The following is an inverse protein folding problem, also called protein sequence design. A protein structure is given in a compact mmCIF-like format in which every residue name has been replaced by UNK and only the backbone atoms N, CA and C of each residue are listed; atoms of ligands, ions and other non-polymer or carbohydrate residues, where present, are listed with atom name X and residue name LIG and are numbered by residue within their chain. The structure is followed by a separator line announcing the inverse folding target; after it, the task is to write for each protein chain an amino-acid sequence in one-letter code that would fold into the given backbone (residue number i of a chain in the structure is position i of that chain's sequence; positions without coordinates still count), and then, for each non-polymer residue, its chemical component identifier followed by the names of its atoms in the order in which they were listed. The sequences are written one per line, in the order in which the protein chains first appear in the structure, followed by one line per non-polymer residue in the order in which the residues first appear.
data_IF_869259641487
#
_entry.id   IF_869259641487
#
_cell.length_a   1.000
_cell.length_b   1.000
_cell.length_c   1.000
_cell.angle_alpha   90.00
_cell.angle_beta   90.00
_cell.angle_gamma   90.00
#
_symmetry.space_group_name_H-M   'P 1'
#
loop_
_entity.id
_entity.type
_entity.pdbx_description
1 polymer ?
#
# COMPACT_ATOMS: atom_id res chain seq x y z
N UNK A 1 21.70 -9.72 -16.54
CA UNK A 1 20.76 -9.88 -15.69
C UNK A 1 19.71 -8.56 -15.99
N UNK A 2 18.32 -9.56 -16.11
CA UNK A 2 16.78 -9.26 -16.96
C UNK A 2 16.61 -8.23 -15.49
N UNK A 3 16.28 -6.85 -15.83
CA UNK A 3 15.71 -5.82 -15.12
C UNK A 3 14.48 -6.95 -14.30
N UNK A 4 14.18 -6.46 -12.77
CA UNK A 4 12.76 -7.00 -12.33
C UNK A 4 11.30 -6.66 -12.70
N UNK A 5 10.53 -6.95 -13.03
CA UNK A 5 9.34 -6.77 -13.47
C UNK A 5 8.60 -6.00 -12.45
N UNK A 6 7.81 -4.91 -12.88
CA UNK A 6 7.02 -4.33 -11.78
C UNK A 6 6.49 -4.74 -10.54
N UNK A 7 6.01 -4.19 -9.89
CA UNK A 7 4.49 -4.20 -9.04
C UNK A 7 3.00 -4.33 -9.74
N UNK A 8 2.53 -5.06 -9.68
CA UNK A 8 1.34 -5.06 -9.81
C UNK A 8 0.49 -4.50 -8.96
N UNK A 9 -0.62 -3.70 -9.55
CA UNK A 9 -1.76 -3.12 -8.56
C UNK A 9 -3.46 -3.55 -9.05
N UNK A 10 -3.93 -4.88 -8.46
CA UNK A 10 -4.85 -5.53 -8.43
C UNK A 10 -6.01 -5.39 -7.56
N UNK A 11 -7.39 -4.97 -8.31
CA UNK A 11 -8.62 -4.60 -7.61
C UNK A 11 -9.43 -5.79 -7.53
N UNK A 12 -9.94 -6.15 -6.54
CA UNK A 12 -10.43 -7.35 -5.90
C UNK A 12 -11.97 -6.74 -6.40
N UNK A 13 -12.13 -7.17 -7.38
CA UNK A 13 -13.93 -6.88 -8.33
C UNK A 13 -14.46 -7.74 -7.38
N UNK A 14 -15.86 -7.40 -7.49
CA UNK A 14 -16.60 -8.86 -7.43
C UNK A 14 -17.32 -9.50 -8.17
N UNK A 15 -17.33 -10.38 -7.53
CA UNK A 15 -17.34 -11.33 -8.60
C UNK A 15 -16.10 -12.15 -9.37
N UNK A 16 -15.34 -11.39 -9.34
CA UNK A 16 -14.05 -11.36 -10.09
C UNK A 16 -12.56 -12.14 -8.55
N UNK A 17 -13.04 -12.32 -7.47
CA UNK A 17 -11.81 -12.13 -6.96
C UNK A 17 -11.48 -13.41 -6.89
N UNK A 18 -11.66 -14.62 -6.99
CA UNK A 18 -11.06 -16.02 -7.35
C UNK A 18 -10.02 -15.62 -8.71
N UNK A 19 -10.34 -15.13 -9.97
CA UNK A 19 -9.44 -14.87 -10.87
C UNK A 19 -8.47 -13.76 -10.18
N UNK A 20 -8.91 -12.83 -9.38
CA UNK A 20 -7.60 -11.88 -8.91
C UNK A 20 -6.32 -12.89 -8.22
N UNK A 21 -6.64 -13.56 -7.41
CA UNK A 21 -6.13 -14.51 -6.90
C UNK A 21 -4.96 -15.44 -7.62
N UNK A 22 -5.92 -16.13 -8.76
CA UNK A 22 -5.20 -17.02 -9.66
C UNK A 22 -4.12 -15.93 -10.58
N UNK A 23 -4.56 -14.74 -11.21
CA UNK A 23 -3.40 -13.78 -11.48
C UNK A 23 -2.65 -13.56 -10.39
N UNK A 24 -2.82 -13.54 -9.08
CA UNK A 24 -1.63 -12.98 -8.73
C UNK A 24 -0.65 -14.14 -7.92
N UNK A 25 -1.63 -15.29 -8.14
CA UNK A 25 -0.26 -16.43 -8.18
C UNK A 25 0.49 -16.55 -9.91
N UNK A 26 -0.05 -16.49 -10.85
CA UNK A 26 0.71 -16.06 -12.70
C UNK A 26 1.21 -14.73 -12.18
N UNK A 27 1.35 -14.17 -11.54
CA UNK A 27 2.32 -12.99 -11.42
C UNK A 27 3.32 -13.13 -10.66
N UNK A 28 3.24 -13.89 -9.56
CA UNK A 28 3.99 -14.17 -8.55
C UNK A 28 5.06 -15.42 -9.32
N UNK A 29 4.73 -16.30 -10.19
CA UNK A 29 5.55 -17.40 -10.84
C UNK A 29 5.91 -16.47 -12.17
N UNK A 30 6.08 -15.95 -12.66
CA UNK A 30 6.49 -14.89 -13.97
C UNK A 30 7.65 -13.54 -13.15
N UNK A 31 7.74 -13.87 -11.80
CA UNK A 31 8.92 -12.68 -11.22
C UNK A 31 8.44 -11.30 -10.96
N UNK A 32 6.77 -10.82 -11.08
CA UNK A 32 6.62 -9.50 -10.70
C UNK A 32 7.07 -8.73 -9.28
N UNK A 33 7.55 -8.03 -9.44
CA UNK A 33 8.13 -7.66 -7.86
C UNK A 33 7.18 -7.25 -6.49
N UNK A 34 6.14 -7.41 -6.65
CA UNK A 34 4.94 -7.33 -5.83
C UNK A 34 3.42 -6.84 -6.76
N UNK A 35 2.58 -7.01 -5.65
CA UNK A 35 1.19 -7.23 -5.60
C UNK A 35 0.29 -6.22 -4.64
N UNK A 36 -0.17 -5.43 -4.90
CA UNK A 36 -0.73 -4.43 -4.70
C UNK A 36 -1.72 -4.28 -4.34
N UNK A 37 -3.14 -4.38 -3.62
CA UNK A 37 -4.29 -4.01 -3.02
C UNK A 37 -4.94 -2.48 -3.02
N UNK A 38 -5.60 -1.81 -4.39
CA UNK A 38 -6.49 -0.61 -3.85
C UNK A 38 -7.33 -0.96 -2.67
N UNK A 39 -7.79 0.72 -2.51
CA UNK A 39 -9.01 0.47 -1.52
C UNK A 39 -10.11 -0.24 -1.89
N UNK A 40 -10.81 -0.39 -2.81
CA UNK A 40 -11.85 -0.50 -2.94
C UNK A 40 -12.14 -1.71 -3.06
N UNK A 41 -13.42 -2.37 -2.77
CA UNK A 41 -13.90 -3.89 -2.73
C UNK A 41 -13.28 -4.54 -1.57
N UNK A 42 -12.69 -4.29 -0.27
CA UNK A 42 -11.86 -4.82 0.76
C UNK A 42 -10.27 -5.37 0.36
N UNK A 43 -9.57 -4.68 0.10
CA UNK A 43 -7.86 -4.87 0.18
C UNK A 43 -7.52 -5.37 1.40
N UNK A 44 -8.03 -5.38 2.72
CA UNK A 44 -7.46 -6.18 3.87
C UNK A 44 -7.76 -8.02 3.17
N UNK A 45 -9.13 -7.56 3.04
CA UNK A 45 -9.08 -9.29 2.99
C UNK A 45 -9.21 -9.94 1.27
N UNK A 46 -8.70 -9.03 0.53
CA UNK A 46 -8.01 -9.89 -0.59
C UNK A 46 -6.24 -10.10 -0.33
N UNK A 47 -5.77 -9.42 0.38
CA UNK A 47 -4.33 -9.32 1.18
C UNK A 47 -4.86 -10.56 1.98
N UNK A 48 -5.38 -10.84 2.80
CA UNK A 48 -5.49 -12.01 3.74
C UNK A 48 -5.41 -13.02 2.64
N UNK A 49 -6.20 -13.50 1.82
CA UNK A 49 -6.27 -14.44 0.67
C UNK A 49 -4.85 -14.76 0.10
N UNK A 50 -4.41 -13.21 -0.49
CA UNK A 50 -2.72 -13.51 -0.81
C UNK A 50 -1.58 -14.06 0.02
N UNK A 51 -1.73 -14.07 1.57
CA UNK A 51 -0.78 -14.13 2.68
C UNK A 51 -0.96 -16.06 2.68
N UNK A 52 -2.19 -16.39 2.10
CA UNK A 52 -2.18 -17.74 2.17
C UNK A 52 -2.06 -18.26 0.56
N UNK A 53 -2.07 -17.69 -0.31
CA UNK A 53 -1.99 -18.09 -1.79
C UNK A 53 -0.71 -17.80 -2.55
N UNK A 54 -0.01 -17.43 -1.87
CA UNK A 54 1.53 -16.59 -2.88
C UNK A 54 2.81 -17.30 -1.67
N UNK A 55 3.59 -17.60 -2.11
CA UNK A 55 4.48 -18.06 -1.37
C UNK A 55 5.76 -16.95 -1.27
N UNK A 56 6.37 -15.94 -2.38
CA UNK A 56 7.34 -15.89 -2.42
C UNK A 56 7.30 -14.14 -2.47
N UNK A 57 6.31 -14.00 -3.54
CA UNK A 57 6.17 -12.16 -3.76
C UNK A 57 5.61 -11.53 -2.67
N UNK A 58 6.36 -10.14 -2.53
CA UNK A 58 5.69 -9.12 -1.91
C UNK A 58 4.30 -8.71 -1.99
N UNK A 59 3.51 -8.34 -1.07
CA UNK A 59 2.08 -7.93 -1.03
C UNK A 59 1.91 -6.83 0.13
N UNK A 60 0.82 -6.37 -0.07
CA UNK A 60 0.26 -5.06 0.34
C UNK A 60 -1.48 -4.38 0.02
N UNK A 61 -1.12 -3.07 0.97
CA UNK A 61 -2.39 -2.56 0.32
C UNK A 61 -1.78 -1.73 0.03
N UNK A 62 -2.67 -0.82 -1.34
CA UNK A 62 -1.85 0.42 -2.09
C UNK A 62 -3.15 1.25 -2.53
N UNK A 63 -4.18 1.87 -1.47
CA UNK A 63 -3.77 1.52 0.32
C UNK A 63 -4.86 1.49 1.02
N UNK A 64 -4.77 1.21 1.81
CA UNK A 64 -6.05 1.09 3.22
C UNK A 64 -6.54 2.33 4.03
N UNK A 65 -7.31 2.85 3.72
CA UNK A 65 -8.03 4.24 4.24
C UNK A 65 -8.10 4.09 5.69
N UNK A 66 -6.92 5.08 6.40
CA UNK A 66 -7.19 4.96 7.93
C UNK A 66 -8.15 4.91 8.67
N UNK A 67 -9.55 5.68 8.27
CA UNK A 67 -10.80 5.57 8.68
C UNK A 67 -11.55 4.76 8.69
N UNK A 68 -11.22 3.17 7.99
CA UNK A 68 -11.92 2.61 7.37
C UNK A 68 -12.48 1.44 8.43
N UNK A 69 -11.17 1.08 9.49
CA UNK A 69 -11.17 0.72 10.98
C UNK A 69 -11.13 0.99 11.79
N UNK A 70 -11.01 -0.13 12.73
CA UNK A 70 -10.47 0.16 14.53
C UNK A 70 -8.76 0.24 14.10
N UNK A 71 -8.26 0.87 15.00
CA UNK A 71 -6.54 0.24 15.39
C UNK A 71 -6.24 -1.17 15.24
N UNK A 72 -7.00 -1.51 17.01
CA UNK A 72 -7.02 -2.65 17.03
C UNK A 72 -7.35 -4.00 16.14
N UNK A 73 -8.40 -3.72 15.05
CA UNK A 73 -8.94 -4.12 14.13
C UNK A 73 -7.50 -4.35 12.62
N UNK A 74 -7.45 -3.75 12.83
CA UNK A 74 -6.39 -2.96 11.41
C UNK A 74 -4.54 -4.29 12.15
N UNK A 75 -4.86 -3.71 13.28
CA UNK A 75 -2.94 -4.21 13.92
C UNK A 75 -3.17 -5.80 14.17
N UNK A 76 -3.99 -6.16 14.24
CA UNK A 76 -4.66 -7.95 14.45
C UNK A 76 -4.81 -8.51 13.42
N UNK A 77 -5.82 -8.15 12.15
CA UNK A 77 -5.29 -8.25 10.80
C UNK A 77 -3.96 -8.00 9.92
N UNK A 78 -3.26 -7.42 10.46
CA UNK A 78 -1.83 -7.27 9.70
C UNK A 78 -0.75 -7.89 10.50
N UNK A 79 -0.62 -8.39 11.86
CA UNK A 79 -0.06 -8.57 12.17
C UNK A 79 -0.07 -10.26 11.94
N UNK A 80 -1.42 -10.91 11.85
CA UNK A 80 -1.81 -12.23 11.27
C UNK A 80 -1.12 -12.47 9.92
N UNK A 81 -0.82 -11.37 8.77
CA UNK A 81 -0.71 -11.12 7.61
C UNK A 81 0.31 -11.33 7.64
N UNK A 82 1.33 -10.58 8.22
CA UNK A 82 2.95 -10.65 8.31
C UNK A 82 3.42 -11.47 8.69
N UNK A 83 2.54 -12.56 10.02
CA UNK A 83 3.05 -14.02 10.51
C UNK A 83 3.28 -14.86 9.15
N UNK A 84 1.53 -14.77 9.04
CA UNK A 84 1.71 -16.30 8.19
C UNK A 84 2.25 -15.95 6.88
N UNK A 85 2.70 -14.65 6.07
CA UNK A 85 3.23 -14.55 5.11
C UNK A 85 5.15 -14.76 5.08
N UNK A 86 5.65 -14.61 6.41
CA UNK A 86 6.48 -14.88 6.73
C UNK A 86 7.47 -13.41 6.17
N UNK A 87 6.77 -12.44 6.60
CA UNK A 87 7.32 -11.34 6.48
C UNK A 87 6.99 -10.61 5.18
N UNK A 88 5.90 -11.12 4.43
CA UNK A 88 6.00 -10.62 3.23
C UNK A 88 4.64 -9.71 2.60
N UNK A 89 3.75 -9.36 3.82
CA UNK A 89 3.00 -8.12 3.68
C UNK A 89 3.71 -6.89 4.02
N UNK A 90 3.02 -5.92 3.16
CA UNK A 90 3.28 -4.35 4.03
C UNK A 90 2.25 -3.46 3.91
N UNK A 91 1.82 -3.04 5.10
CA UNK A 91 0.62 -2.05 4.96
C UNK A 91 0.94 -0.66 4.47
N UNK A 92 0.21 -0.52 3.48
CA UNK A 92 -0.01 0.90 2.48
C UNK A 92 -1.04 1.66 3.25
N UNK A 93 -0.81 2.91 3.78
CA UNK A 93 -1.55 3.77 4.29
C UNK A 93 -2.21 5.12 3.53
N UNK A 94 -3.10 5.69 3.75
CA UNK A 94 -3.55 6.92 3.58
C UNK A 94 -4.91 7.89 4.06
N UNK A 95 -5.43 8.56 3.79
CA UNK A 95 -6.35 9.50 4.04
C UNK A 95 -7.49 9.41 3.57
N UNK A 96 -7.27 8.73 1.98
CA UNK A 96 -8.70 8.46 1.05
C UNK A 96 -9.19 9.76 0.31
N UNK A 97 -10.48 9.94 0.46
CA UNK A 97 -10.68 11.44 -0.57
C UNK A 97 -12.49 11.31 -0.37
N UNK A 98 -12.53 12.69 -0.83
CA UNK A 98 -13.74 13.10 -0.64
C UNK A 98 -15.10 11.96 -0.27
N UNK A 99 -15.28 11.34 -1.32
CA UNK A 99 -16.56 10.40 -1.81
C UNK A 99 -16.43 9.35 -1.38
N UNK A 100 -14.99 8.78 -0.78
CA UNK A 100 -15.07 7.70 0.28
C UNK A 100 -15.06 8.02 1.92
N UNK A 101 -15.26 9.32 1.79
CA UNK A 101 -15.38 9.82 3.57
C UNK A 101 -17.25 9.48 3.51
N UNK A 102 -17.70 9.63 2.67
CA UNK A 102 -19.34 9.62 3.09
C UNK A 102 -19.89 8.65 2.71
N UNK A 103 -18.83 7.16 2.19
CA UNK A 103 -19.41 6.12 2.01
C UNK A 103 -18.95 5.50 3.26
N UNK A 104 -17.73 6.10 4.51
CA UNK A 104 -17.73 5.24 5.52
C UNK A 104 -18.47 5.62 6.43
N UNK A 105 -18.96 7.17 6.53
CA UNK A 105 -19.90 7.51 7.37
C UNK A 105 -18.72 8.37 8.13
N UNK A 106 -17.37 8.99 7.79
CA UNK A 106 -16.39 9.15 8.54
C UNK A 106 -16.22 11.37 8.29
N UNK A 107 -16.31 12.01 9.45
CA UNK A 107 -15.68 13.28 8.73
C UNK A 107 -13.92 13.41 9.56
N UNK A 108 -13.52 13.29 8.47
CA UNK A 108 -11.59 13.67 8.67
C UNK A 108 -11.47 14.95 9.30
N UNK A 109 -10.26 14.85 9.71
CA UNK A 109 -9.31 15.77 10.57
C UNK A 109 -8.78 16.21 9.51
N UNK A 110 -7.34 16.37 10.49
CA UNK A 110 -6.29 17.38 10.06
C UNK A 110 -5.25 15.85 9.32
N UNK A 111 -5.03 15.79 7.94
CA UNK A 111 -4.21 14.67 7.43
C UNK A 111 -3.05 14.24 8.19
N UNK A 112 -2.60 15.17 8.29
CA UNK A 112 -0.60 14.40 8.77
C UNK A 112 -1.17 14.44 10.30
N UNK A 113 -1.69 15.11 10.82
CA UNK A 113 -2.05 14.90 12.51
C UNK A 113 -2.72 12.91 12.47
N UNK A 114 -3.91 13.02 11.64
CA UNK A 114 -4.41 12.06 11.73
C UNK A 114 -3.76 10.59 10.99
N UNK A 115 -3.02 10.88 10.20
CA UNK A 115 -1.28 10.00 9.97
C UNK A 115 -0.78 9.61 11.08
N UNK A 116 -0.24 10.78 11.54
CA UNK A 116 0.84 10.71 12.58
C UNK A 116 0.19 9.39 13.47
N UNK A 117 -1.57 10.30 14.28
CA UNK A 117 -1.42 9.26 15.36
C UNK A 117 -2.00 8.03 14.78
N UNK A 118 -2.57 7.81 13.97
CA UNK A 118 -2.72 6.27 13.29
C UNK A 118 -1.29 5.41 13.20
N UNK A 119 -0.30 6.07 12.89
CA UNK A 119 0.94 5.02 12.93
C UNK A 119 1.46 5.00 14.21
N UNK A 120 1.67 5.68 15.33
CA UNK A 120 2.00 5.91 16.54
C UNK A 120 1.09 5.14 17.03
N UNK A 121 -0.24 5.04 17.05
CA UNK A 121 -1.36 3.92 17.91
C UNK A 121 -1.00 2.34 17.43
N UNK A 122 -1.22 2.49 16.40
CA UNK A 122 -1.33 1.07 15.47
C UNK A 122 0.03 0.40 15.59
N UNK A 123 1.56 1.23 15.89
CA UNK A 123 3.11 0.47 16.18
C UNK A 123 2.78 0.07 17.83
N UNK A 124 1.90 0.74 18.67
CA UNK A 124 1.33 0.61 20.17
C UNK A 124 0.90 -0.79 20.64
N UNK A 125 0.10 -1.33 19.36
CA UNK A 125 -0.52 -2.09 19.44
C UNK A 125 0.37 -3.52 19.28
N UNK A 126 1.30 -4.14 20.45
CA UNK A 126 2.14 -5.01 20.69
C UNK A 126 1.46 -6.60 20.53
N UNK A 127 0.17 -6.47 20.97
CA UNK A 127 -0.04 -7.61 21.77
C UNK A 127 -0.18 -8.60 20.49
N UNK A 128 -0.59 -8.31 19.66
CA UNK A 128 -0.61 -9.23 18.06
C UNK A 128 -0.01 -9.98 17.75
N UNK A 129 1.63 -9.20 17.73
CA UNK A 129 2.79 -9.99 17.15
C UNK A 129 3.59 -8.79 16.41
N UNK A 130 3.81 -9.46 15.72
CA UNK A 130 4.81 -8.19 14.79
C UNK A 130 4.12 -7.75 13.68
N UNK A 131 4.13 -6.22 13.82
CA UNK A 131 3.65 -5.72 12.44
C UNK A 131 4.43 -5.66 11.54
N UNK A 132 4.01 -5.52 10.46
CA UNK A 132 4.41 -5.43 8.94
C UNK A 132 4.95 -3.69 9.06
N UNK A 133 5.99 -3.50 7.76
CA UNK A 133 6.42 -2.15 7.81
C UNK A 133 5.20 -1.44 7.11
N UNK A 134 5.28 0.46 7.50
CA UNK A 134 4.08 0.94 7.01
C UNK A 134 4.67 1.79 5.53
N UNK A 135 3.81 1.80 4.51
CA UNK A 135 3.93 2.45 3.68
C UNK A 135 2.69 3.65 3.42
N UNK A 136 3.63 4.70 3.60
CA UNK A 136 2.58 6.13 3.47
C UNK A 136 2.19 6.49 2.24
N UNK A 137 0.83 6.79 1.53
CA UNK A 137 0.14 7.50 0.24
C UNK A 137 0.93 9.09 0.63
N UNK A 138 1.86 9.18 -0.08
CA UNK A 138 1.99 10.70 0.26
C UNK A 138 1.72 11.12 -1.60
N UNK A 139 1.83 12.85 -1.52
CA UNK A 139 1.81 13.49 -3.02
C UNK A 139 2.35 14.57 -2.53
N UNK A 140 2.33 15.41 -1.75
CA UNK A 140 3.33 16.37 -1.18
C UNK A 140 3.82 16.32 -0.24
N UNK A 141 5.09 17.67 -0.05
CA UNK A 141 6.48 17.43 0.74
C UNK A 141 6.24 17.38 2.31
N UNK A 142 4.78 17.52 2.72
CA UNK A 142 4.74 17.52 4.17
C UNK A 142 4.39 15.71 4.28
N UNK A 143 3.32 15.32 3.05
CA UNK A 143 3.44 13.82 4.30
C UNK A 143 4.44 12.77 3.56
N UNK A 144 5.01 13.30 2.59
CA UNK A 144 6.39 13.15 2.45
C UNK A 144 7.44 13.06 3.54
N UNK A 145 7.58 14.18 3.75
CA UNK A 145 8.49 14.43 5.36
C UNK A 145 7.80 13.63 6.30
N UNK A 146 6.81 13.34 7.07
CA UNK A 146 6.10 12.51 7.62
C UNK A 146 6.15 11.06 7.68
N UNK A 147 6.45 10.54 6.40
CA UNK A 147 6.87 9.05 6.22
C UNK A 147 7.94 8.53 6.30
N UNK A 148 9.16 9.62 6.18
CA UNK A 148 9.98 9.81 6.02
C UNK A 148 10.51 10.01 7.75
N UNK A 149 9.75 10.40 8.58
CA UNK A 149 10.18 10.18 10.07
C UNK A 149 9.54 9.03 10.86
N UNK A 150 8.32 8.83 10.21
CA UNK A 150 7.38 7.37 11.00
C UNK A 150 7.43 6.45 10.44
N UNK A 151 8.00 5.93 8.65
CA UNK A 151 7.67 4.88 8.08
C UNK A 151 8.89 4.21 7.39
N UNK A 152 8.07 3.26 6.63
CA UNK A 152 9.36 2.14 6.05
C UNK A 152 9.03 2.51 4.13
N UNK A 153 8.28 3.66 3.84
CA UNK A 153 8.47 3.80 3.07
C UNK A 153 7.48 4.92 2.37
N UNK A 154 6.97 6.00 1.40
CA UNK A 154 5.85 6.26 0.56
C UNK A 154 5.52 5.43 -0.54
N UNK A 155 4.71 6.34 -1.04
CA UNK A 155 3.75 5.84 -2.22
C UNK A 155 3.11 6.88 -3.13
N UNK A 156 2.99 7.03 -3.86
CA UNK A 156 2.57 7.94 -4.98
C UNK A 156 1.62 7.54 -5.81
N UNK A 157 0.91 8.23 -6.62
CA UNK A 157 -0.27 7.69 -6.98
C UNK A 157 -0.47 8.92 -8.52
N UNK A 158 -0.38 8.15 -9.32
CA UNK A 158 -0.51 8.86 -10.73
C UNK A 158 0.93 10.13 -10.87
N UNK A 159 1.68 10.63 -9.78
CA UNK A 159 2.53 11.34 -9.67
C UNK A 159 3.80 11.46 -11.41
N UNK A 160 3.59 12.80 -11.73
CA UNK A 160 5.05 12.83 -12.55
C UNK A 160 6.15 12.92 -12.21
N UNK A 161 7.23 12.87 -12.86
CA UNK A 161 8.79 12.61 -11.76
C UNK A 161 9.22 13.76 -11.66
N UNK A 162 8.59 14.54 -12.49
CA UNK A 162 8.86 16.44 -11.70
C UNK A 162 8.36 16.23 -10.31
N UNK A 163 7.26 16.36 -10.00
CA UNK A 163 6.49 15.79 -9.08
C UNK A 163 7.04 14.92 -8.10
N UNK A 164 7.22 14.42 -8.01
CA UNK A 164 7.76 12.80 -7.33
C UNK A 164 9.18 13.11 -6.61
N UNK A 165 10.08 13.89 -7.95
CA UNK A 165 11.03 14.56 -7.54
C UNK A 165 11.31 16.15 -6.61
N UNK A 166 10.59 16.76 -6.92
CA UNK A 166 10.06 17.87 -5.60
C UNK A 166 9.69 17.35 -4.63
N UNK A 167 9.00 16.36 -4.60
CA UNK A 167 8.48 16.20 -3.40
C UNK A 167 9.05 15.42 -2.28
N UNK A 168 10.10 14.20 -2.99
CA UNK A 168 11.14 13.32 -2.37
C UNK A 168 12.57 14.35 -2.10
N UNK A 169 12.49 15.59 -2.35
CA UNK A 169 13.30 16.53 -1.91
C UNK A 169 13.53 16.71 -0.03
N UNK A 170 11.68 16.36 0.17
CA UNK A 170 11.43 16.81 1.38
C UNK A 170 12.19 15.31 2.60
N UNK A 171 12.21 14.10 2.07
CA UNK A 171 12.80 13.18 2.76
C UNK A 171 14.31 13.57 3.22
N UNK A 172 14.86 13.16 4.31
CA UNK A 172 16.18 12.72 4.61
C UNK A 172 17.11 12.28 3.66
N UNK A 173 18.37 13.03 3.19
CA UNK A 173 18.98 12.28 2.40
C UNK A 173 19.73 11.09 2.53
N UNK A 174 19.98 10.29 3.83
CA UNK A 174 20.26 9.08 4.05
C UNK A 174 18.39 8.22 3.69
N UNK A 175 17.16 8.92 4.07
CA UNK A 175 16.69 7.66 3.71
C UNK A 175 16.24 7.78 2.24
N UNK A 176 16.33 8.63 1.74
CA UNK A 176 16.64 8.59 0.25
C UNK A 176 17.60 7.53 -0.88
N UNK A 177 18.91 7.12 -0.20
CA UNK A 177 19.45 6.41 -0.39
C UNK A 177 19.68 5.05 0.22
N UNK A 178 18.67 5.00 0.90
CA UNK A 178 18.67 3.97 1.68
C UNK A 178 17.78 2.87 0.97
N UNK A 179 18.06 1.44 0.44
CA UNK A 179 17.30 0.57 -0.54
C UNK A 179 16.45 0.09 0.55
N UNK A 180 16.42 -0.42 1.58
CA UNK A 180 15.15 -0.36 2.72
C UNK A 180 14.10 0.22 2.60
N UNK A 181 13.70 1.82 2.20
CA UNK A 181 12.99 2.55 1.99
C UNK A 181 12.34 2.22 1.03
N UNK A 182 11.45 2.49 1.14
CA UNK A 182 10.51 2.09 -0.21
C UNK A 182 9.84 3.44 -0.94
N UNK A 183 10.09 3.47 -1.96
CA UNK A 183 9.47 4.54 -2.95
C UNK A 183 8.98 4.13 -4.46
N UNK A 184 7.49 4.21 -4.24
CA UNK A 184 6.65 3.61 -4.95
C UNK A 184 5.83 4.68 -5.68
N UNK A 185 5.39 4.58 -7.09
CA UNK A 185 4.25 5.17 -7.81
C UNK A 185 3.52 4.33 -8.54
N UNK A 186 2.01 4.08 -8.65
CA UNK A 186 0.77 3.49 -8.89
C UNK A 186 0.79 4.37 -10.52
N UNK A 187 0.61 3.95 -11.26
CA UNK A 187 0.47 4.52 -12.41
C UNK A 187 -0.87 3.67 -12.80
N UNK A 188 -1.92 4.26 -13.36
CA UNK A 188 -2.92 3.58 -14.24
C UNK A 188 -2.11 3.44 -15.10
N UNK A 189 -2.54 1.93 -15.99
CA UNK A 189 -2.25 1.11 -17.16
C UNK A 189 -3.25 0.66 -17.89
N UNK A 190 -3.56 0.54 -18.99
CA UNK A 190 -4.47 0.34 -20.23
C UNK A 190 -3.27 -0.69 -20.87
N UNK A 191 -3.69 -1.97 -21.30
CA UNK A 191 -2.44 -2.95 -22.52
C UNK A 191 -3.72 -3.15 -23.41
N UNK A 192 -3.84 -2.09 -24.74
CA UNK A 192 -4.34 -2.56 -25.42
C UNK A 192 -3.62 -2.35 -27.24
N UNK A 193 -4.07 -3.54 -28.11
CA UNK A 193 -3.35 -2.96 -29.05
C UNK A 193 -3.81 -2.03 -30.32
N UNK A 194 -5.15 -1.08 -29.66
CA UNK A 194 -6.00 -0.11 -30.25
C UNK A 194 -5.10 1.18 -29.48
N UNK A 195 -4.57 1.73 -29.85
CA UNK A 195 -4.23 3.17 -28.97
C UNK A 195 -5.18 4.20 -28.83
N UNK A 196 -5.99 4.27 -29.64
CA UNK A 196 -7.59 5.50 -29.60
C UNK A 196 -8.10 4.91 -28.44
N UNK A 197 -8.00 3.11 -28.56
CA UNK A 197 -9.25 2.94 -27.46
C UNK A 197 -8.46 2.97 -25.88
N UNK A 198 -7.29 2.93 -25.86
CA UNK A 198 -6.40 3.33 -24.52
C UNK A 198 -6.28 4.35 -23.72
#
# INVERSE_FOLDING_TARGET
MTEPLPALCLIAVPGRRRLTIDLCKDAEKRGYAGIYVPSPFGNMSMCEALAWNTGTVTFGTAIAPIYQRTIVDFAQSAAMMHEVSGGRFRMGIGIAHGPSYVRMGVTPGKPLADTRAFIEKFRAETAFGPLPPIIVAALRKRMVALAGELAEGVVFANASLSHMAQSLAALPAAKRADPAFFIGNMIPTCISDDVEAA
#
